data_IF_581668311949
#
_entry.id   IF_581668311949
#
_cell.length_a   1.000
_cell.length_b   1.000
_cell.length_c   1.000
_cell.angle_alpha   90.00
_cell.angle_beta   90.00
_cell.angle_gamma   90.00
#
_symmetry.space_group_name_H-M   'P 1'
#
loop_
_entity.id
_entity.type
_entity.pdbx_description
1 polymer ?
#
# COMPACT_ATOMS: atom_id res chain seq x y z
N UNK A 1 39.51 -6.58 -91.97
CA UNK A 1 38.18 -7.42 -91.21
C UNK A 1 38.63 -8.26 -89.86
N UNK A 2 40.27 -8.62 -90.28
CA UNK A 2 40.62 -9.57 -88.85
C UNK A 2 40.87 -8.70 -87.46
N UNK A 3 41.48 -7.51 -88.02
CA UNK A 3 41.25 -6.26 -86.46
C UNK A 3 40.24 -6.10 -86.01
N UNK A 4 39.03 -5.96 -86.59
CA UNK A 4 37.90 -5.83 -86.02
C UNK A 4 36.74 -6.49 -85.19
N UNK A 5 37.29 -7.75 -85.48
CA UNK A 5 36.83 -9.28 -84.70
C UNK A 5 37.19 -9.18 -83.54
N UNK A 6 38.60 -9.42 -83.25
CA UNK A 6 39.33 -9.54 -81.99
C UNK A 6 38.93 -8.23 -81.07
N UNK A 7 38.84 -7.14 -81.26
CA UNK A 7 38.62 -5.88 -80.76
C UNK A 7 36.75 -6.38 -80.28
N UNK A 8 35.90 -6.40 -80.86
CA UNK A 8 34.51 -6.89 -80.64
C UNK A 8 34.66 -7.77 -79.33
N UNK A 9 35.19 -8.88 -79.93
CA UNK A 9 34.97 -10.23 -78.99
C UNK A 9 36.10 -9.64 -77.82
N UNK A 10 37.09 -8.85 -77.23
CA UNK A 10 38.08 -8.00 -76.43
C UNK A 10 36.42 -7.37 -75.64
N UNK A 11 35.90 -6.89 -76.19
CA UNK A 11 34.76 -5.76 -75.89
C UNK A 11 34.03 -6.30 -74.84
N UNK A 12 33.26 -7.33 -75.69
CA UNK A 12 32.38 -8.76 -75.12
C UNK A 12 32.43 -9.29 -73.93
N UNK A 13 33.98 -9.67 -73.38
CA UNK A 13 34.69 -10.18 -72.34
C UNK A 13 34.74 -9.75 -71.42
N UNK A 14 34.75 -8.49 -71.81
CA UNK A 14 35.32 -7.09 -70.82
C UNK A 14 33.99 -6.95 -70.24
N UNK A 15 32.42 -6.56 -70.91
CA UNK A 15 31.16 -6.81 -70.51
C UNK A 15 30.84 -7.77 -69.58
N UNK A 16 31.10 -9.08 -70.30
CA UNK A 16 30.88 -10.17 -69.21
C UNK A 16 31.51 -10.59 -67.75
N UNK A 17 32.94 -10.08 -68.02
CA UNK A 17 33.97 -9.99 -66.86
C UNK A 17 33.02 -8.85 -65.96
N UNK A 18 32.86 -7.18 -66.66
CA UNK A 18 32.41 -6.45 -65.68
C UNK A 18 30.73 -6.74 -65.09
N UNK A 19 30.31 -7.79 -65.57
CA UNK A 19 28.87 -7.96 -65.24
C UNK A 19 29.37 -9.18 -64.26
N UNK A 20 29.90 -9.78 -64.47
CA UNK A 20 30.34 -10.89 -63.07
C UNK A 20 31.22 -10.59 -62.12
N UNK A 21 32.06 -9.37 -61.97
CA UNK A 21 31.99 -8.55 -60.47
C UNK A 21 31.91 -7.70 -59.97
N UNK A 22 30.30 -7.48 -61.18
CA UNK A 22 29.34 -6.33 -60.45
C UNK A 22 28.27 -6.60 -59.58
N UNK A 23 27.98 -8.49 -59.77
CA UNK A 23 27.36 -9.09 -58.73
C UNK A 23 27.22 -8.90 -57.34
N UNK A 24 26.81 -8.58 -56.56
CA UNK A 24 26.70 -7.81 -55.10
C UNK A 24 26.85 -9.43 -54.24
N UNK A 25 28.25 -9.21 -53.42
CA UNK A 25 28.73 -10.09 -52.80
C UNK A 25 27.10 -10.74 -51.34
N UNK A 26 26.80 -11.58 -51.43
CA UNK A 26 25.74 -12.37 -50.31
C UNK A 26 26.21 -11.97 -48.92
N UNK A 27 25.44 -11.34 -48.46
CA UNK A 27 25.53 -10.74 -46.90
C UNK A 27 25.56 -11.99 -45.98
N UNK A 28 26.37 -12.26 -45.10
CA UNK A 28 26.32 -13.07 -43.82
C UNK A 28 25.08 -12.50 -43.24
N UNK A 29 24.34 -13.09 -42.66
CA UNK A 29 23.16 -12.82 -42.19
C UNK A 29 22.87 -13.77 -40.98
N UNK A 30 22.71 -13.31 -39.36
CA UNK A 30 22.20 -14.51 -38.78
C UNK A 30 20.33 -14.18 -38.86
N UNK A 31 19.85 -15.86 -38.99
CA UNK A 31 18.51 -16.19 -39.02
C UNK A 31 17.96 -16.31 -37.99
N UNK A 32 16.87 -15.89 -37.42
CA UNK A 32 16.23 -16.76 -36.20
C UNK A 32 15.06 -17.06 -37.06
N UNK A 33 14.37 -18.57 -36.01
CA UNK A 33 13.17 -19.33 -36.60
C UNK A 33 11.96 -18.69 -35.78
N UNK A 34 10.98 -18.57 -36.30
CA UNK A 34 9.62 -17.80 -36.16
C UNK A 34 8.90 -19.01 -35.21
N UNK A 35 9.24 -18.98 -34.15
CA UNK A 35 7.99 -20.18 -32.78
C UNK A 35 7.15 -19.77 -32.46
N UNK A 36 6.34 -20.36 -31.36
CA UNK A 36 5.52 -20.37 -30.26
C UNK A 36 5.36 -20.06 -29.05
N UNK A 37 5.37 -19.18 -28.32
CA UNK A 37 6.31 -18.75 -26.97
C UNK A 37 4.83 -17.88 -26.16
N UNK A 38 5.24 -17.42 -24.85
CA UNK A 38 4.56 -16.86 -24.73
C UNK A 38 4.80 -15.10 -24.83
N UNK A 39 4.04 -14.27 -25.19
CA UNK A 39 3.96 -13.19 -24.93
C UNK A 39 3.44 -12.00 -23.93
N UNK A 40 3.57 -11.51 -23.12
CA UNK A 40 3.05 -10.47 -22.27
C UNK A 40 2.99 -8.93 -22.28
N UNK A 41 1.95 -8.44 -21.99
CA UNK A 41 2.24 -7.04 -21.87
C UNK A 41 2.08 -6.71 -20.74
N UNK A 42 3.58 -6.28 -20.27
CA UNK A 42 3.65 -5.36 -18.42
C UNK A 42 3.68 -3.96 -18.81
N UNK A 43 3.36 -3.49 -17.35
CA UNK A 43 3.61 -2.02 -17.05
C UNK A 43 4.14 -2.93 -15.80
N UNK A 44 5.55 -2.01 -15.32
CA UNK A 44 6.53 -1.77 -14.48
C UNK A 44 6.40 -0.67 -13.84
N UNK A 45 6.44 -0.32 -12.38
CA UNK A 45 6.84 0.86 -11.75
C UNK A 45 8.15 1.84 -11.96
N UNK A 46 7.83 2.81 -12.36
CA UNK A 46 8.56 3.74 -12.41
C UNK A 46 9.79 4.26 -11.71
N UNK A 47 9.60 4.02 -10.82
CA UNK A 47 10.53 4.02 -9.59
C UNK A 47 10.19 3.29 -8.70
N UNK A 48 11.26 2.37 -7.61
CA UNK A 48 11.04 1.36 -6.42
C UNK A 48 10.32 1.94 -5.57
N UNK A 49 9.19 0.75 -5.98
CA UNK A 49 7.88 0.88 -4.68
C UNK A 49 8.72 0.49 -3.36
N UNK A 50 7.77 0.62 -2.72
CA UNK A 50 8.31 -0.03 -1.20
C UNK A 50 7.25 -0.75 -0.33
N UNK A 51 7.75 -1.72 0.70
CA UNK A 51 6.92 -2.86 1.05
C UNK A 51 6.30 -2.10 2.36
N UNK A 52 5.16 -1.91 2.70
CA UNK A 52 4.61 -1.34 3.45
C UNK A 52 3.39 -2.22 4.38
N UNK A 53 2.96 -2.02 5.41
CA UNK A 53 2.14 -2.72 6.38
C UNK A 53 0.85 -2.25 6.71
N UNK A 54 -0.01 -3.42 6.32
CA UNK A 54 -1.70 -2.29 6.15
C UNK A 54 -2.14 -1.72 7.69
N UNK A 55 -1.30 -1.21 8.56
CA UNK A 55 -1.66 -1.11 10.01
C UNK A 55 0.10 -0.27 10.47
N UNK A 56 0.19 1.07 10.53
CA UNK A 56 1.02 1.38 11.27
C UNK A 56 1.04 2.66 11.97
N UNK A 57 0.92 2.58 13.22
CA UNK A 57 0.53 3.58 14.44
C UNK A 57 1.53 4.38 15.08
N UNK A 58 1.76 5.53 14.88
CA UNK A 58 2.33 6.28 15.58
C UNK A 58 1.79 6.61 16.80
N UNK A 59 2.42 5.80 18.13
CA UNK A 59 1.51 6.23 19.44
C UNK A 59 1.98 7.23 20.48
N UNK A 60 1.16 8.22 20.81
CA UNK A 60 1.58 9.58 21.44
C UNK A 60 1.03 9.44 22.57
N UNK A 61 0.91 10.06 23.61
CA UNK A 61 -0.13 10.58 24.83
C UNK A 61 -0.40 11.37 24.46
N UNK A 62 -1.33 11.70 25.18
CA UNK A 62 -2.37 13.17 25.07
C UNK A 62 -1.97 14.46 25.96
N UNK A 63 -1.20 13.54 27.25
CA UNK A 63 -0.96 14.57 28.40
C UNK A 63 1.05 14.49 28.10
N UNK A 64 1.54 15.57 28.60
CA UNK A 64 2.63 14.97 28.99
C UNK A 64 3.10 15.00 30.13
N UNK A 65 3.98 13.93 30.60
CA UNK A 65 4.38 13.58 31.66
C UNK A 65 5.72 13.05 31.64
N UNK A 66 6.11 12.37 32.62
CA UNK A 66 7.59 11.53 32.95
C UNK A 66 7.45 9.99 32.94
N UNK A 67 8.43 9.39 31.88
CA UNK A 67 8.54 7.80 31.83
C UNK A 67 8.48 7.81 33.45
N UNK A 68 7.58 6.55 34.05
CA UNK A 68 7.41 5.70 35.09
C UNK A 68 7.74 4.35 34.77
N UNK A 69 7.31 3.83 34.21
CA UNK A 69 7.65 2.67 33.57
C UNK A 69 7.70 2.50 31.75
N UNK A 70 8.46 1.53 31.63
CA UNK A 70 8.77 1.06 30.23
C UNK A 70 8.44 -0.22 30.20
N UNK A 71 7.61 -0.86 29.70
CA UNK A 71 7.01 -2.29 29.76
C UNK A 71 7.41 -3.60 28.49
N UNK A 72 8.22 -2.86 27.60
CA UNK A 72 8.71 -3.36 26.09
C UNK A 72 9.67 -2.72 25.81
N UNK A 73 10.22 -3.82 24.57
CA UNK A 73 11.49 -3.04 24.23
C UNK A 73 10.86 -3.36 22.68
N UNK A 74 11.82 -2.36 21.82
CA UNK A 74 11.85 -2.44 20.57
C UNK A 74 12.08 -4.13 19.95
N UNK A 75 11.95 -4.70 18.61
CA UNK A 75 11.56 -5.60 17.92
C UNK A 75 10.61 -6.74 18.91
N UNK A 76 10.23 -6.03 20.01
CA UNK A 76 9.21 -6.58 20.60
C UNK A 76 7.99 -7.31 20.05
N UNK A 77 6.91 -8.45 20.49
CA UNK A 77 5.91 -8.60 19.70
C UNK A 77 4.45 -8.34 20.98
N UNK A 78 3.73 -7.66 20.50
CA UNK A 78 2.54 -6.89 21.42
C UNK A 78 1.58 -7.41 20.99
N UNK A 79 0.18 -7.32 22.04
CA UNK A 79 -1.39 -7.93 21.56
C UNK A 79 -1.69 -6.40 22.21
N UNK A 80 -2.97 -6.62 21.28
CA UNK A 80 -3.97 -5.27 21.58
C UNK A 80 -4.38 -5.17 23.23
N UNK A 81 -4.21 -3.75 23.70
CA UNK A 81 -4.79 -3.34 24.60
C UNK A 81 -3.77 -3.64 25.85
N UNK A 82 -2.32 -4.45 25.69
CA UNK A 82 -1.07 -4.21 26.28
C UNK A 82 -0.55 -3.05 26.77
N UNK A 83 -0.58 -3.21 27.73
CA UNK A 83 0.68 -2.15 27.95
C UNK A 83 1.77 -1.55 27.60
N UNK A 84 2.45 -0.87 26.94
CA UNK A 84 4.03 0.02 26.53
C UNK A 84 4.33 0.51 27.33
N UNK A 85 3.73 1.32 27.72
CA UNK A 85 4.42 2.54 28.31
C UNK A 85 3.80 3.05 29.42
N UNK A 86 3.86 3.55 30.51
CA UNK A 86 2.85 4.32 31.67
C UNK A 86 3.74 5.77 32.13
N UNK A 87 3.02 7.02 32.25
CA UNK A 87 3.93 8.29 33.08
C UNK A 87 3.55 8.27 34.51
N UNK A 88 4.06 9.03 35.23
CA UNK A 88 3.80 9.48 36.74
C UNK A 88 2.82 9.45 36.82
N UNK A 89 1.76 8.70 37.54
CA UNK A 89 0.49 8.65 38.05
C UNK A 89 0.22 9.65 39.35
N UNK A 90 0.77 9.48 40.01
CA UNK A 90 0.82 9.62 41.39
C UNK A 90 -0.23 10.90 41.93
N UNK A 91 0.06 11.91 40.93
CA UNK A 91 -1.10 13.48 41.01
C UNK A 91 -2.63 12.90 40.31
N UNK A 92 -2.52 11.98 39.51
CA UNK A 92 -3.88 11.89 38.82
C UNK A 92 -4.71 10.81 39.93
N UNK A 93 -3.65 9.47 40.54
CA UNK A 93 -4.65 8.53 41.33
C UNK A 93 -4.65 9.43 42.58
N UNK A 94 -4.41 10.42 43.25
CA UNK A 94 -4.77 11.22 44.02
C UNK A 94 -5.68 12.12 43.93
N UNK A 95 -5.76 12.60 42.40
CA UNK A 95 -7.00 13.64 41.99
C UNK A 95 -8.22 12.81 41.90
N UNK A 96 -8.19 11.20 41.74
CA UNK A 96 -9.16 10.15 41.37
C UNK A 96 -9.78 9.64 42.90
N UNK A 97 -9.15 9.15 43.51
CA UNK A 97 -9.21 9.17 45.14
C UNK A 97 -10.13 10.14 45.76
N UNK A 98 -9.96 11.90 45.53
CA UNK A 98 -10.51 13.24 46.10
C UNK A 98 -12.08 12.58 45.59
N UNK A 99 -11.89 12.37 44.33
CA UNK A 99 -13.37 12.57 43.08
C UNK A 99 -14.15 10.96 43.80
N UNK A 100 -13.87 10.16 43.97
CA UNK A 100 -14.42 8.99 45.06
C UNK A 100 -14.42 9.31 46.12
N UNK A 101 -13.77 9.78 46.97
CA UNK A 101 -14.48 10.43 48.67
C UNK A 101 -15.14 11.07 48.30
N UNK A 102 -15.26 12.09 47.66
CA UNK A 102 -16.33 13.33 47.29
C UNK A 102 -17.83 12.70 46.69
N UNK A 103 -17.54 11.84 45.53
CA UNK A 103 -18.88 10.90 45.44
C UNK A 103 -19.51 10.80 46.45
N UNK A 104 -18.65 9.47 47.35
CA UNK A 104 -19.24 8.75 48.60
C UNK A 104 -19.66 10.25 49.87
N UNK A 105 -19.26 10.93 49.97
CA UNK A 105 -19.81 12.35 50.99
C UNK A 105 -21.32 12.83 50.45
N UNK A 106 -21.17 12.80 48.82
CA UNK A 106 -22.90 13.03 48.16
C UNK A 106 -23.36 11.67 48.34
N UNK A 107 -23.37 10.78 48.33
CA UNK A 107 -24.41 9.65 48.74
C UNK A 107 -24.59 9.61 50.22
N UNK A 108 -23.73 10.17 51.01
CA UNK A 108 -24.11 9.93 52.57
C UNK A 108 -25.20 10.98 52.80
N UNK A 109 -24.51 11.97 51.95
CA UNK A 109 -25.63 13.27 52.21
C UNK A 109 -26.47 13.23 51.96
N UNK A 110 -26.96 12.39 50.40
CA UNK A 110 -28.33 12.35 49.98
C UNK A 110 -29.32 11.59 50.87
N UNK A 111 -28.97 10.08 51.25
CA UNK A 111 -29.46 9.86 52.13
C UNK A 111 -29.90 10.11 53.97
N UNK A 112 -29.09 11.23 54.36
CA UNK A 112 -29.26 11.77 55.10
C UNK A 112 -30.92 12.98 54.94
N UNK A 113 -30.60 13.76 53.71
CA UNK A 113 -31.58 14.46 53.51
C UNK A 113 -33.09 13.72 53.30
N UNK A 114 -32.51 12.52 52.96
CA UNK A 114 -34.13 11.59 52.16
C UNK A 114 -34.84 10.86 53.52
N UNK A 115 -33.68 10.37 54.41
CA UNK A 115 -34.75 10.24 55.37
C UNK A 115 -35.01 11.57 56.39
N UNK A 116 -34.73 12.49 56.22
CA UNK A 116 -35.41 13.85 56.65
C UNK A 116 -36.73 13.98 56.13
N UNK A 117 -36.63 13.55 54.55
CA UNK A 117 -37.90 13.87 53.99
C UNK A 117 -38.92 12.89 54.60
N UNK A 118 -38.77 11.34 54.67
CA UNK A 118 -39.44 10.52 55.06
C UNK A 118 -39.77 10.87 56.57
N UNK A 119 -39.33 11.62 57.13
CA UNK A 119 -39.87 11.90 58.97
C UNK A 119 -40.69 13.15 58.46
N UNK A 120 -40.51 13.74 57.85
CA UNK A 120 -41.18 14.80 57.90
C UNK A 120 -42.71 14.53 56.89
N UNK A 121 -42.58 13.69 56.17
CA UNK A 121 -44.00 13.01 54.98
C UNK A 121 -44.86 12.38 56.35
N UNK A 122 -43.77 11.78 57.71
CA UNK A 122 -45.01 11.25 58.20
C UNK A 122 -45.61 12.07 59.47
N UNK A 123 -44.72 13.13 59.41
CA UNK A 123 -45.28 14.03 60.89
C UNK A 123 -46.52 14.73 59.98
N UNK A 124 -46.58 15.06 58.38
CA UNK A 124 -47.14 15.56 57.68
C UNK A 124 -48.47 14.59 58.00
N UNK A 125 -48.72 13.42 57.57
CA UNK A 125 -49.75 12.65 56.87
C UNK A 125 -50.48 12.33 58.76
N UNK A 126 -49.28 11.92 60.07
CA UNK A 126 -49.98 12.51 61.13
C UNK A 126 -50.98 13.81 61.58
N UNK A 127 -50.38 14.39 61.21
CA UNK A 127 -50.96 15.87 61.30
C UNK A 127 -52.17 16.15 60.72
N UNK A 128 -51.83 15.56 59.53
CA UNK A 128 -53.52 15.31 58.73
C UNK A 128 -54.72 14.48 59.09
N UNK A 129 -54.34 13.24 59.76
CA UNK A 129 -55.29 12.52 60.36
C UNK A 129 -55.67 13.41 61.34
N UNK A 130 -55.14 13.76 62.63
CA UNK A 130 -55.58 14.90 63.09
C UNK A 130 -56.40 15.67 62.80
N UNK A 131 -56.11 17.08 61.91
CA UNK A 131 -56.95 17.93 61.06
C UNK A 131 -58.38 17.50 60.61
N UNK A 132 -58.18 16.35 60.00
CA UNK A 132 -59.20 15.90 59.46
C UNK A 132 -60.59 15.06 60.80
N UNK A 133 -59.84 15.08 62.19
CA UNK A 133 -60.85 15.51 63.44
C UNK A 133 -60.96 16.36 64.29
N UNK A 134 -60.54 17.41 63.09
CA UNK A 134 -60.55 19.30 63.94
C UNK A 134 -59.65 19.01 65.43
N UNK A 135 -58.70 17.99 65.69
CA UNK A 135 -57.69 18.37 66.65
C UNK A 135 -56.76 18.92 66.34
N UNK A 136 -56.38 20.15 65.16
CA UNK A 136 -55.07 20.76 65.04
C UNK A 136 -55.49 21.99 64.08
N UNK A 137 -54.78 22.82 64.77
CA UNK A 137 -55.07 24.41 64.21
C UNK A 137 -54.56 24.10 62.78
N UNK A 138 -55.11 24.79 61.53
CA UNK A 138 -54.65 25.14 60.24
C UNK A 138 -54.04 25.35 59.95
N UNK A 139 -52.91 26.41 60.61
CA UNK A 139 -51.80 26.66 60.52
C UNK A 139 -50.49 25.79 61.23
N UNK A 140 -50.57 25.23 61.73
CA UNK A 140 -49.92 23.94 61.85
C UNK A 140 -49.67 22.95 60.80
N UNK A 141 -50.68 22.56 59.64
CA UNK A 141 -51.29 21.63 59.43
C UNK A 141 -50.04 22.80 58.05
N UNK A 142 -50.43 23.53 57.72
CA UNK A 142 -49.74 24.44 56.18
C UNK A 142 -48.58 24.40 56.67
N UNK A 143 -47.97 24.47 57.98
CA UNK A 143 -46.58 24.61 58.47
C UNK A 143 -45.39 22.82 58.28
N UNK A 144 -46.08 22.04 58.46
CA UNK A 144 -45.82 20.77 58.13
C UNK A 144 -45.76 20.20 56.84
N UNK A 145 -46.80 21.46 55.65
CA UNK A 145 -46.96 20.72 54.63
C UNK A 145 -45.67 21.34 53.78
N UNK A 146 -45.29 22.58 54.42
CA UNK A 146 -44.57 23.48 53.65
C UNK A 146 -43.43 22.61 53.86
N UNK A 147 -42.76 21.82 55.23
CA UNK A 147 -41.80 21.07 55.83
C UNK A 147 -41.49 20.10 54.73
N UNK A 148 -42.13 19.26 55.53
CA UNK A 148 -42.24 18.47 54.15
C UNK A 148 -42.31 18.16 52.56
N UNK A 149 -42.56 19.14 51.93
CA UNK A 149 -42.64 19.69 50.76
C UNK A 149 -40.89 20.15 50.30
N UNK A 150 -40.62 21.03 51.00
CA UNK A 150 -38.98 21.55 51.27
C UNK A 150 -38.12 20.50 51.17
N UNK A 151 -37.83 19.23 52.14
CA UNK A 151 -37.50 17.64 52.61
C UNK A 151 -37.26 17.29 51.40
N UNK A 152 -38.52 17.15 50.71
CA UNK A 152 -38.78 15.95 49.42
C UNK A 152 -37.56 16.94 48.44
N UNK A 153 -37.81 18.58 48.22
CA UNK A 153 -36.87 19.27 47.15
C UNK A 153 -35.28 18.90 47.57
N UNK A 154 -35.07 18.79 49.04
CA UNK A 154 -33.92 18.60 48.92
C UNK A 154 -33.11 17.45 48.65
N UNK A 155 -33.88 16.27 49.40
CA UNK A 155 -33.61 15.10 48.58
C UNK A 155 -33.32 14.80 47.42
N UNK A 156 -34.40 15.63 46.11
CA UNK A 156 -34.49 15.20 44.77
C UNK A 156 -33.33 15.93 44.85
N UNK A 157 -33.02 17.73 45.14
CA UNK A 157 -31.64 18.11 44.55
C UNK A 157 -30.43 17.32 45.20
N UNK A 158 -29.55 16.64 45.52
CA UNK A 158 -29.24 15.53 46.23
C UNK A 158 -29.10 14.77 45.09
N UNK A 159 -30.28 14.49 44.41
CA UNK A 159 -29.38 13.44 43.09
C UNK A 159 -29.33 14.17 42.22
N UNK A 160 -28.95 15.66 42.12
CA UNK A 160 -28.23 16.27 41.53
C UNK A 160 -27.00 16.14 41.59
N UNK A 161 -26.43 16.72 42.90
CA UNK A 161 -24.82 16.60 43.45
C UNK A 161 -24.22 14.98 43.25
N UNK A 162 -25.36 13.83 43.38
CA UNK A 162 -24.35 12.97 43.40
C UNK A 162 -24.02 12.76 41.77
N UNK A 163 -24.78 13.60 40.47
CA UNK A 163 -24.54 12.92 38.81
C UNK A 163 -23.04 13.97 39.27
N UNK A 164 -23.08 15.49 39.74
CA UNK A 164 -22.07 15.85 39.15
C UNK A 164 -20.80 15.29 40.06
N UNK A 165 -20.40 15.48 41.23
CA UNK A 165 -19.50 14.44 41.83
C UNK A 165 -19.17 12.79 41.03
N UNK A 166 -20.29 12.51 40.05
CA UNK A 166 -19.90 10.83 39.75
C UNK A 166 -19.20 11.55 37.90
N UNK A 167 -19.88 12.41 37.74
CA UNK A 167 -19.16 13.03 35.72
C UNK A 167 -17.75 13.40 36.44
N UNK A 168 -17.41 14.16 37.59
CA UNK A 168 -16.32 14.48 38.14
C UNK A 168 -15.44 13.43 38.48
N UNK A 169 -15.68 12.00 38.87
CA UNK A 169 -15.33 10.97 38.99
C UNK A 169 -14.67 9.84 37.78
N UNK A 170 -15.73 10.11 36.75
CA UNK A 170 -15.58 9.90 35.17
C UNK A 170 -14.19 10.72 34.54
N UNK A 171 -14.05 11.99 34.90
CA UNK A 171 -13.95 12.80 33.72
C UNK A 171 -12.02 12.55 35.11
N UNK A 172 -12.20 12.66 35.62
CA UNK A 172 -10.61 11.52 36.72
C UNK A 172 -10.41 10.82 36.34
N UNK A 173 -11.07 9.14 36.00
CA UNK A 173 -10.54 8.13 35.24
C UNK A 173 -10.12 8.47 34.13
N UNK A 174 -10.86 9.13 32.71
CA UNK A 174 -10.35 9.09 31.44
C UNK A 174 -8.83 9.91 31.69
N UNK A 175 -8.44 10.82 33.01
CA UNK A 175 -7.42 11.51 32.65
C UNK A 175 -6.35 10.66 33.26
N UNK A 176 -6.57 9.83 34.02
CA UNK A 176 -5.64 8.59 34.83
C UNK A 176 -5.49 7.44 33.60
N UNK A 177 -6.16 7.06 32.69
CA UNK A 177 -6.34 6.34 31.82
C UNK A 177 -5.26 6.97 30.42
N UNK A 178 -5.55 8.36 30.29
CA UNK A 178 -4.47 9.12 29.39
C UNK A 178 -2.59 9.40 29.60
N UNK A 179 -2.71 8.74 30.84
CA UNK A 179 -1.35 8.13 30.99
C UNK A 179 -0.72 7.18 30.90
N UNK A 180 -1.29 6.24 30.26
CA UNK A 180 -0.92 4.44 30.25
C UNK A 180 -1.72 4.54 28.87
N UNK A 181 -0.07 4.10 27.61
CA UNK A 181 -0.18 4.07 26.60
C UNK A 181 -0.20 2.38 26.07
N UNK A 182 -1.33 2.32 25.06
CA UNK A 182 -1.79 0.80 25.08
C UNK A 182 -1.58 0.43 23.81
N UNK A 183 -1.45 -1.03 23.04
CA UNK A 183 -1.40 -1.03 21.57
C UNK A 183 -2.62 -1.30 20.97
N UNK A 184 -3.11 -0.12 19.99
CA UNK A 184 -4.68 -0.38 19.70
C UNK A 184 -4.46 -1.88 18.72
N UNK A 185 -3.97 -2.77 18.52
CA UNK A 185 -3.64 -3.79 17.89
C UNK A 185 -2.35 -4.67 17.77
N UNK A 186 -2.50 -5.96 17.65
CA UNK A 186 -1.10 -6.74 17.88
C UNK A 186 -0.41 -6.60 16.65
N UNK A 187 1.58 -6.25 16.97
CA UNK A 187 2.05 -6.18 16.22
C UNK A 187 3.50 -6.20 16.68
N UNK A 188 4.43 -5.44 15.89
CA UNK A 188 5.92 -5.07 16.54
C UNK A 188 6.15 -4.18 16.71
N UNK A 189 6.57 -3.50 17.59
CA UNK A 189 7.13 -2.51 18.28
C UNK A 189 8.80 -2.07 17.57
N UNK A 190 8.22 -1.01 16.86
CA UNK A 190 9.44 -0.43 15.43
C UNK A 190 10.86 0.47 16.24
N UNK A 191 9.75 1.21 16.58
CA UNK A 191 10.52 2.23 17.96
C UNK A 191 10.01 2.64 18.91
N UNK A 192 10.99 3.15 19.88
CA UNK A 192 10.93 3.47 21.09
C UNK A 192 11.21 5.10 21.09
N UNK A 193 10.58 6.13 21.69
CA UNK A 193 11.00 7.19 21.42
C UNK A 193 10.65 7.92 22.57
N UNK A 194 11.41 7.67 24.23
CA UNK A 194 11.05 8.56 25.47
C UNK A 194 11.53 6.93 26.62
N UNK A 195 12.76 7.15 27.35
CA UNK A 195 13.30 6.30 28.19
C UNK A 195 12.79 6.55 29.42
N UNK A 196 13.01 5.52 30.33
CA UNK A 196 12.60 5.60 31.77
C UNK A 196 13.44 6.80 32.40
N UNK A 197 12.31 7.96 33.13
CA UNK A 197 12.75 9.09 33.49
C UNK A 197 12.74 10.25 32.26
N UNK A 198 12.61 9.64 31.35
CA UNK A 198 12.00 11.13 30.56
C UNK A 198 11.01 11.59 30.36
N UNK A 199 10.90 13.28 29.71
CA UNK A 199 9.25 13.84 29.99
C UNK A 199 9.00 13.69 28.93
N UNK A 200 8.18 12.71 28.29
CA UNK A 200 7.49 12.99 26.94
C UNK A 200 6.22 13.99 26.85
N UNK A 201 6.32 14.66 25.36
CA UNK A 201 5.48 15.45 25.22
C UNK A 201 4.17 15.29 24.36
N UNK A 202 3.04 15.51 24.46
CA UNK A 202 2.23 15.25 23.12
C UNK A 202 2.58 15.98 22.12
N UNK A 203 2.36 15.41 21.07
CA UNK A 203 2.70 15.92 19.48
C UNK A 203 1.85 17.67 19.28
N UNK A 204 2.02 18.79 19.58
CA UNK A 204 1.28 19.93 19.44
C UNK A 204 0.86 20.12 18.25
N UNK A 205 -0.16 20.64 17.45
CA UNK A 205 -0.50 20.58 16.14
C UNK A 205 0.53 21.86 15.18
N UNK A 206 1.11 21.45 14.37
CA UNK A 206 1.79 22.39 13.59
C UNK A 206 3.67 21.68 13.77
N UNK A 207 4.09 20.95 15.22
CA UNK A 207 5.08 20.45 15.57
C UNK A 207 5.39 19.22 15.19
N UNK A 208 6.05 18.90 14.38
CA UNK A 208 6.34 17.04 14.37
C UNK A 208 7.28 17.03 15.78
N UNK A 209 6.28 16.27 16.75
CA UNK A 209 7.45 15.29 17.67
C UNK A 209 7.64 13.61 17.57
N UNK A 210 8.70 13.18 17.69
CA UNK A 210 8.75 12.02 17.36
C UNK A 210 7.41 11.10 18.09
N UNK A 211 7.36 9.89 18.08
CA UNK A 211 5.54 9.43 18.27
C UNK A 211 6.48 8.55 19.56
N UNK A 212 5.33 7.81 20.67
CA UNK A 212 6.27 7.47 22.01
C UNK A 212 7.04 6.13 21.73
N UNK A 213 5.83 5.44 20.80
CA UNK A 213 5.95 4.04 20.41
C UNK A 213 5.52 4.28 18.97
N UNK A 214 5.95 3.62 17.99
CA UNK A 214 5.94 3.03 16.74
C UNK A 214 5.29 1.74 16.66
N UNK A 215 4.24 1.61 15.84
CA UNK A 215 3.87 0.02 16.05
C UNK A 215 3.49 -0.43 14.73
N UNK A 216 3.87 -2.07 14.38
CA UNK A 216 3.35 -2.15 12.74
C UNK A 216 2.97 -3.43 13.12
N UNK A 217 1.86 -3.56 11.86
CA UNK A 217 1.43 -4.89 11.98
C UNK A 217 2.12 -5.42 11.03
N UNK A 218 2.56 -6.60 11.72
CA UNK A 218 3.46 -7.64 10.38
C UNK A 218 2.69 -8.97 9.78
N UNK A 219 1.52 -8.81 10.52
CA UNK A 219 0.47 -9.52 9.85
C UNK A 219 0.44 -9.50 8.04
N UNK A 220 -0.19 -8.14 8.17
CA UNK A 220 -0.51 -7.90 6.75
C UNK A 220 0.54 -6.88 6.01
N UNK A 221 1.16 -7.13 5.18
CA UNK A 221 1.99 -6.68 4.20
C UNK A 221 1.19 -6.28 3.02
N UNK A 222 1.49 -5.09 2.74
CA UNK A 222 1.39 -4.91 0.75
C UNK A 222 2.38 -4.05 0.28
N UNK A 223 3.06 -4.13 -1.17
CA UNK A 223 3.78 -3.10 -2.54
C UNK A 223 3.04 -2.02 -2.67
N UNK A 224 3.44 -0.63 -2.25
CA UNK A 224 2.54 0.57 -2.95
C UNK A 224 3.96 0.68 -3.92
N UNK A 225 3.46 0.72 -5.23
CA UNK A 225 4.65 1.34 -6.51
C UNK A 225 3.78 2.64 -7.50
N UNK A 226 4.97 3.34 -7.50
CA UNK A 226 4.19 4.66 -7.83
C UNK A 226 4.26 4.02 -9.63
N UNK A 227 3.18 3.98 -10.02
CA UNK A 227 2.79 3.76 -12.12
C UNK A 227 2.83 5.31 -12.74
N UNK A 228 3.64 5.26 -13.80
CA UNK A 228 3.20 6.67 -14.92
C UNK A 228 1.73 6.66 -14.76
N UNK A 229 1.32 7.75 -15.00
CA UNK A 229 -0.07 8.35 -15.68
C UNK A 229 -0.70 7.32 -16.51
N UNK A 230 0.03 7.76 -17.39
CA UNK A 230 -0.43 6.42 -18.61
C UNK A 230 -0.69 4.98 -18.80
N UNK A 231 0.16 4.88 -18.27
CA UNK A 231 0.08 3.16 -17.46
C UNK A 231 -0.92 3.07 -16.78
N UNK A 232 -1.16 3.78 -15.58
CA UNK A 232 -2.08 3.26 -14.63
C UNK A 232 -3.84 3.57 -15.17
N UNK A 233 -3.74 4.55 -16.51
CA UNK A 233 -5.09 4.00 -16.94
C UNK A 233 -5.61 2.69 -17.38
N UNK A 234 -4.87 1.70 -17.46
CA UNK A 234 -4.79 0.53 -18.40
C UNK A 234 -4.63 -0.52 -17.09
N UNK A 235 -4.78 -0.06 -15.82
CA UNK A 235 -4.45 -1.31 -15.02
C UNK A 235 -5.83 -1.12 -14.29
N UNK A 236 -5.82 -2.45 -13.31
CA UNK A 236 -7.57 -2.67 -12.71
C UNK A 236 -7.31 -3.35 -11.48
N UNK A 237 -7.73 -3.23 -10.65
CA UNK A 237 -7.78 -4.03 -9.18
C UNK A 237 -8.22 -5.56 -9.65
N UNK A 238 -7.37 -6.41 -9.09
CA UNK A 238 -7.43 -7.58 -9.61
C UNK A 238 -6.20 -8.06 -10.50
N UNK A 239 -5.71 -6.95 -10.94
CA UNK A 239 -5.04 -7.95 -12.14
C UNK A 239 -3.40 -8.59 -11.54
N UNK A 240 -3.17 -9.38 -12.07
CA UNK A 240 -2.02 -10.39 -11.75
C UNK A 240 -0.65 -9.38 -12.06
N UNK A 241 0.25 -10.15 -10.92
CA UNK A 241 1.56 -8.83 -10.47
C UNK A 241 2.32 -9.75 -10.12
N UNK A 242 3.59 -9.60 -10.39
CA UNK A 242 5.34 -10.39 -10.32
C UNK A 242 5.86 -9.22 -9.56
N UNK A 243 5.77 -9.55 -7.86
CA UNK A 243 6.61 -8.82 -7.32
C UNK A 243 7.77 -8.92 -6.94
N UNK A 244 9.33 -8.03 -7.03
CA UNK A 244 10.63 -8.63 -6.97
C UNK A 244 10.69 -7.30 -5.62
N UNK A 245 11.69 -8.08 -4.74
CA UNK A 245 12.50 -6.94 -3.56
C UNK A 245 13.62 -7.28 -3.60
N UNK A 246 14.24 -5.95 -3.54
CA UNK A 246 15.62 -6.15 -3.89
C UNK A 246 16.29 -7.29 -2.64
N UNK A 247 15.95 -6.88 -1.29
CA UNK A 247 16.78 -8.12 -0.83
C UNK A 247 16.76 -9.65 -0.74
N UNK A 248 15.74 -10.04 -1.83
CA UNK A 248 15.65 -11.61 -2.13
C UNK A 248 15.71 -11.49 -3.48
N UNK A 249 17.13 -11.40 -4.49
CA UNK A 249 17.31 -11.34 -5.19
C UNK A 249 17.45 -12.57 -6.22
N UNK A 250 16.69 -12.38 -7.69
CA UNK A 250 16.01 -13.70 -8.00
C UNK A 250 15.05 -14.44 -7.55
N UNK A 251 14.28 -13.82 -6.67
CA UNK A 251 12.88 -14.64 -6.52
C UNK A 251 11.73 -14.05 -6.95
N UNK A 252 10.74 -14.18 -7.21
CA UNK A 252 9.66 -13.40 -7.79
C UNK A 252 8.52 -14.05 -7.06
N UNK A 253 7.44 -12.79 -6.65
CA UNK A 253 6.03 -13.50 -5.43
C UNK A 253 5.42 -13.21 -6.57
N UNK A 254 4.01 -14.13 -6.85
CA UNK A 254 2.61 -13.53 -7.40
C UNK A 254 2.09 -12.79 -6.25
N UNK A 255 1.39 -11.63 -6.62
CA UNK A 255 0.47 -11.10 -6.75
C UNK A 255 -0.75 -10.27 -7.19
N UNK A 256 -1.66 -9.61 -6.17
CA UNK A 256 -2.77 -9.21 -7.26
C UNK A 256 -2.38 -7.43 -7.06
N UNK A 257 -2.89 -6.62 -8.00
CA UNK A 257 -3.11 -5.03 -7.60
C UNK A 257 -5.18 -4.88 -6.55
N UNK A 258 -4.40 -4.71 -5.35
CA UNK A 258 -5.31 -4.68 -4.83
C UNK A 258 -5.97 -3.21 -4.44
N UNK A 259 -5.33 -1.85 -4.89
CA UNK A 259 -6.26 -0.95 -5.12
C UNK A 259 -4.90 -0.20 -5.81
N UNK A 260 -5.89 0.88 -6.29
CA UNK A 260 -5.65 2.21 -6.99
C UNK A 260 -5.76 3.33 -6.78
N UNK A 261 -4.55 4.26 -6.22
CA UNK A 261 -4.94 5.67 -5.76
C UNK A 261 -6.22 6.14 -6.52
N UNK A 262 -7.02 7.37 -6.04
CA UNK A 262 -7.93 8.17 -6.98
C UNK A 262 -7.14 9.37 -7.50
N UNK A 263 -6.33 9.43 -7.56
CA UNK A 263 -5.40 10.97 -7.56
C UNK A 263 -3.83 10.57 -8.25
N UNK A 264 -3.56 11.59 -8.67
CA UNK A 264 -1.99 11.63 -9.74
C UNK A 264 -1.10 12.54 -8.87
N UNK A 265 0.03 11.72 -8.45
CA UNK A 265 0.69 12.47 -7.35
C UNK A 265 1.67 13.11 -8.32
N UNK A 266 2.34 14.33 -8.44
CA UNK A 266 3.45 15.28 -8.73
C UNK A 266 4.04 15.73 -7.88
N UNK A 267 5.31 15.43 -8.07
CA UNK A 267 6.64 15.70 -7.31
C UNK A 267 7.26 16.64 -8.49
N UNK A 268 7.88 17.81 -7.52
CA UNK A 268 8.09 18.58 -8.54
C UNK A 268 9.57 18.05 -9.25
N UNK A 269 9.73 18.11 -10.50
CA UNK A 269 10.52 18.00 -11.66
C UNK A 269 10.57 15.85 -11.63
N UNK A 270 9.61 15.74 -11.32
CA UNK A 270 9.67 14.06 -11.64
C UNK A 270 8.28 13.81 -12.19
N UNK A 271 8.15 12.30 -13.08
CA UNK A 271 7.28 11.72 -13.73
C UNK A 271 5.74 11.95 -13.00
N UNK A 272 4.90 12.03 -13.13
CA UNK A 272 3.62 12.20 -12.69
C UNK A 272 2.95 10.69 -12.36
N UNK A 273 2.65 10.54 -11.40
CA UNK A 273 2.50 8.92 -11.00
C UNK A 273 1.12 8.36 -10.44
N UNK A 274 1.02 7.60 -10.10
CA UNK A 274 -0.70 6.68 -9.77
C UNK A 274 -0.27 5.96 -8.69
N UNK A 275 -0.15 5.66 -7.33
CA UNK A 275 0.69 4.63 -6.66
C UNK A 275 -0.82 3.52 -6.56
N UNK A 276 0.05 2.26 -6.97
CA UNK A 276 -0.87 1.06 -6.52
C UNK A 276 -0.48 0.49 -5.54
N UNK A 277 -1.64 0.04 -5.05
CA UNK A 277 -1.33 -1.00 -3.99
C UNK A 277 -1.45 -2.41 -4.39
N UNK A 278 -0.28 -3.47 -4.24
CA UNK A 278 -0.28 -4.75 -4.80
C UNK A 278 0.02 -5.08 -3.34
N UNK A 279 -0.92 -6.74 -3.29
CA UNK A 279 -1.16 -7.78 -1.99
C UNK A 279 -0.68 -9.25 -2.74
N UNK A 280 0.43 -9.88 -1.75
CA UNK A 280 0.74 -10.96 -2.01
C UNK A 280 -0.24 -11.77 -2.25
N UNK A 281 -0.29 -12.75 -3.35
CA UNK A 281 -1.25 -14.21 -2.87
C UNK A 281 -0.84 -14.82 -1.79
N UNK A 282 0.44 -15.40 -1.94
CA UNK A 282 0.71 -15.89 -0.84
C UNK A 282 2.59 -15.46 0.04
N UNK A 283 2.12 -14.73 1.03
CA UNK A 283 2.85 -14.28 1.47
C UNK A 283 4.00 -15.35 2.08
N UNK A 284 5.55 -14.99 1.25
CA UNK A 284 6.17 -16.12 1.56
C UNK A 284 6.50 -16.33 3.11
N UNK A 285 5.92 -17.44 3.81
CA UNK A 285 6.31 -17.79 5.42
C UNK A 285 7.47 -17.63 5.83
N UNK A 286 8.44 -18.47 5.19
CA UNK A 286 9.98 -18.87 5.26
C UNK A 286 10.80 -17.48 5.42
N UNK A 287 10.27 -16.28 5.09
CA UNK A 287 10.96 -15.32 4.73
C UNK A 287 10.67 -14.03 5.67
N UNK A 288 11.54 -13.33 6.35
CA UNK A 288 11.08 -12.23 7.66
C UNK A 288 10.89 -10.68 6.57
N UNK A 289 9.83 -10.54 6.12
CA UNK A 289 9.62 -9.32 5.35
C UNK A 289 9.77 -8.26 6.11
N UNK A 290 10.80 -6.90 5.94
CA UNK A 290 10.59 -5.88 7.26
C UNK A 290 9.70 -4.82 5.95
N UNK A 291 9.00 -4.10 6.68
CA UNK A 291 8.47 -3.07 5.65
C UNK A 291 9.61 -1.69 5.49
N UNK A 292 9.76 -1.23 4.50
CA UNK A 292 10.20 -0.54 3.90
C UNK A 292 11.66 -1.10 3.22
N UNK A 293 11.05 -2.26 2.92
CA UNK A 293 11.68 -3.23 2.05
C UNK A 293 11.62 -2.31 0.35
N UNK A 294 12.63 -2.24 -0.32
CA UNK A 294 12.34 -1.26 -2.24
C UNK A 294 11.66 -3.08 -2.68
N UNK A 295 11.00 -2.34 -3.41
CA UNK A 295 10.36 -3.73 -3.91
C UNK A 295 9.96 -3.07 -5.89
N UNK A 296 10.09 -3.76 -6.88
CA UNK A 296 9.59 -3.95 -7.90
C UNK A 296 8.40 -4.16 -8.43
N UNK A 297 7.53 -3.82 -9.36
CA UNK A 297 6.14 -4.72 -9.65
C UNK A 297 6.26 -4.37 -10.98
N UNK A 298 5.80 -5.59 -11.93
CA UNK A 298 5.05 -6.04 -12.77
C UNK A 298 4.18 -6.34 -13.13
N UNK A 299 3.04 -5.46 -14.17
CA UNK A 299 1.49 -5.57 -13.61
C UNK A 299 1.21 -5.93 -15.23
N UNK A 300 0.82 -7.52 -15.48
CA UNK A 300 0.30 -8.14 -15.86
C UNK A 300 -0.96 -8.00 -16.61
N UNK A 301 -0.62 -6.65 -17.82
CA UNK A 301 -1.76 -6.25 -18.17
C UNK A 301 -2.53 -7.51 -19.72
N UNK A 302 -1.83 -8.31 -20.06
CA UNK A 302 -2.95 -9.06 -21.11
C UNK A 302 -1.58 -10.09 -21.67
N UNK A 303 -1.85 -11.09 -21.32
CA UNK A 303 -0.59 -12.79 -21.46
C UNK A 303 -1.84 -13.42 -23.17
N UNK A 304 -0.90 -13.36 -23.59
CA UNK A 304 -1.03 -14.77 -24.81
C UNK A 304 0.34 -16.20 -24.44
N UNK A 305 -0.36 -17.38 -23.94
CA UNK A 305 0.55 -18.15 -23.67
C UNK A 305 1.70 -18.92 -24.87
N UNK A 306 0.60 -19.14 -25.77
CA UNK A 306 1.02 -19.49 -27.46
C UNK A 306 0.68 -19.20 -28.72
N UNK A 307 1.48 -17.75 -28.77
CA UNK A 307 1.30 -16.87 -28.98
C UNK A 307 2.55 -17.15 -30.53
N UNK A 308 2.69 -16.82 -31.72
CA UNK A 308 3.53 -16.63 -33.19
C UNK A 308 4.39 -15.78 -32.44
N UNK A 309 5.83 -15.54 -32.29
CA UNK A 309 6.09 -14.29 -32.11
C UNK A 309 7.60 -14.12 -32.64
N UNK A 310 8.27 -13.06 -32.80
CA UNK A 310 9.44 -12.77 -33.08
C UNK A 310 9.74 -11.79 -32.24
N UNK A 311 11.43 -11.56 -32.15
CA UNK A 311 12.08 -10.41 -31.64
C UNK A 311 11.46 -9.29 -31.84
N UNK A 312 10.79 -8.50 -30.87
CA UNK A 312 10.83 -6.98 -31.44
C UNK A 312 12.05 -6.35 -31.87
N UNK A 313 12.84 -6.15 -31.75
CA UNK A 313 14.11 -5.80 -32.62
C UNK A 313 14.58 -6.13 -34.15
N UNK A 314 13.50 -7.41 -34.53
CA UNK A 314 13.67 -7.79 -36.13
C UNK A 314 12.52 -6.74 -37.10
N UNK A 315 11.28 -6.25 -36.08
CA UNK A 315 10.71 -5.25 -36.91
C UNK A 315 10.89 -4.20 -37.93
N UNK A 316 10.87 -3.76 -39.15
CA UNK A 316 11.41 -2.64 -39.34
C UNK A 316 10.19 -2.08 -39.80
N UNK A 317 10.24 -0.78 -39.31
CA UNK A 317 8.82 0.23 -39.03
C UNK A 317 7.64 -0.19 -38.33
N UNK A 318 7.83 -1.01 -37.51
CA UNK A 318 6.82 -1.64 -36.62
C UNK A 318 5.79 -2.73 -37.58
N UNK A 319 5.88 -2.55 -38.63
CA UNK A 319 4.78 -3.60 -39.45
C UNK A 319 5.75 -4.71 -40.76
N UNK A 320 7.58 -4.66 -40.73
CA UNK A 320 8.02 -5.34 -42.00
C UNK A 320 9.07 -6.61 -41.18
N UNK A 321 9.08 -7.46 -41.36
CA UNK A 321 10.07 -8.45 -41.53
C UNK A 321 11.19 -8.58 -42.39
N UNK A 322 11.98 -8.77 -42.58
CA UNK A 322 12.86 -9.59 -43.65
C UNK A 322 12.84 -11.01 -43.49
N UNK A 323 11.89 -11.56 -44.41
CA UNK A 323 12.38 -13.27 -44.42
C UNK A 323 12.98 -13.66 -45.33
N UNK A 324 13.75 -15.05 -44.84
CA UNK A 324 14.62 -15.39 -45.92
C UNK A 324 14.05 -16.79 -46.73
N UNK A 325 13.94 -16.47 -48.00
CA UNK A 325 13.63 -17.36 -49.03
C UNK A 325 14.43 -18.08 -49.35
N UNK A 326 14.67 -20.02 -48.58
CA UNK A 326 15.84 -20.69 -49.02
C UNK A 326 15.63 -21.10 -50.42
N UNK A 327 14.48 -21.42 -51.38
CA UNK A 327 14.74 -21.76 -52.47
C UNK A 327 15.49 -20.78 -53.22
N UNK A 328 15.45 -19.10 -53.22
CA UNK A 328 15.98 -18.36 -54.35
C UNK A 328 17.28 -17.79 -52.96
N UNK A 329 17.61 -17.52 -51.64
CA UNK A 329 18.68 -17.42 -51.19
C UNK A 329 18.52 -15.99 -51.33
N UNK A 330 17.25 -15.82 -51.19
CA UNK A 330 17.19 -13.94 -50.97
C UNK A 330 16.32 -13.88 -49.58
N UNK A 331 16.67 -12.47 -49.12
CA UNK A 331 15.60 -11.84 -48.18
C UNK A 331 14.59 -11.10 -49.03
N UNK A 332 13.30 -11.43 -48.22
CA UNK A 332 11.81 -10.91 -49.17
C UNK A 332 11.67 -9.67 -47.52
N UNK A 333 11.20 -8.35 -47.87
CA UNK A 333 10.26 -7.58 -47.13
C UNK A 333 8.95 -8.09 -47.40
N UNK A 334 7.96 -8.81 -46.27
CA UNK A 334 7.14 -9.21 -45.69
C UNK A 334 6.16 -8.09 -44.82
N UNK A 335 5.09 -7.68 -44.85
CA UNK A 335 4.33 -7.00 -44.07
C UNK A 335 3.71 -8.02 -43.24
N UNK A 336 4.10 -7.77 -41.98
CA UNK A 336 3.09 -8.49 -41.06
C UNK A 336 1.83 -7.98 -39.78
N UNK A 337 0.94 -8.65 -39.76
CA UNK A 337 -0.10 -8.15 -38.74
C UNK A 337 0.35 -8.37 -37.24
N UNK A 338 0.62 -7.42 -36.12
CA UNK A 338 1.14 -6.89 -35.06
C UNK A 338 0.31 -7.83 -33.77
N UNK A 339 0.38 -8.32 -32.89
CA UNK A 339 -0.59 -8.37 -32.10
C UNK A 339 0.00 -7.81 -30.56
N UNK A 340 -0.14 -8.50 -29.49
CA UNK A 340 0.44 -8.17 -28.55
C UNK A 340 2.33 -7.64 -28.74
N UNK A 341 3.09 -6.78 -28.09
CA UNK A 341 4.31 -6.56 -28.15
C UNK A 341 4.92 -5.68 -26.76
N UNK A 342 5.81 -6.37 -26.74
CA UNK A 342 6.97 -5.56 -25.33
C UNK A 342 7.93 -5.51 -25.85
N UNK A 343 9.21 -5.36 -24.97
CA UNK A 343 10.55 -4.78 -25.76
C UNK A 343 11.44 -6.04 -26.22
N UNK A 344 10.86 -7.18 -25.94
CA UNK A 344 11.74 -8.39 -26.16
C UNK A 344 10.68 -9.38 -27.43
N UNK A 345 9.48 -9.02 -27.25
CA UNK A 345 8.86 -10.26 -28.49
C UNK A 345 7.44 -9.18 -28.66
N UNK A 346 7.18 -9.45 -29.90
CA UNK A 346 6.28 -8.85 -30.62
C UNK A 346 5.66 -10.07 -31.36
N UNK A 347 4.09 -10.45 -31.16
CA UNK A 347 3.17 -11.32 -31.48
C UNK A 347 2.81 -11.39 -33.04
N UNK A 348 2.86 -12.30 -33.57
CA UNK A 348 2.85 -12.12 -35.20
C UNK A 348 1.09 -12.56 -35.20
N UNK A 349 0.07 -11.88 -35.51
CA UNK A 349 -1.26 -12.15 -35.96
C UNK A 349 -1.68 -13.23 -37.25
N UNK A 350 -0.63 -12.44 -38.04
CA UNK A 350 -0.68 -12.65 -40.37
C UNK A 350 0.46 -12.44 -40.53
N UNK A 351 0.73 -12.74 -41.81
CA UNK A 351 2.12 -12.83 -42.26
C UNK A 351 3.22 -13.68 -42.56
N UNK A 352 3.38 -14.32 -41.77
CA UNK A 352 3.96 -15.17 -40.98
C UNK A 352 3.98 -16.77 -40.60
N UNK A 353 4.87 -17.72 -41.54
CA UNK A 353 4.37 -19.13 -40.64
C UNK A 353 5.12 -19.63 -39.49
N UNK A 354 4.64 -20.58 -38.70
CA UNK A 354 5.74 -21.71 -37.79
C UNK A 354 6.87 -21.95 -38.06
N UNK A 355 8.09 -21.75 -38.00
CA UNK A 355 9.30 -22.18 -38.75
C UNK A 355 9.91 -21.05 -39.99
N UNK A 356 9.30 -20.32 -39.83
CA UNK A 356 9.99 -19.19 -41.54
C UNK A 356 10.88 -18.57 -40.32
N UNK A 357 12.14 -18.54 -41.76
CA UNK A 357 13.49 -17.31 -41.02
C UNK A 357 13.45 -15.98 -41.16
N UNK A 358 13.99 -15.72 -40.50
CA UNK A 358 13.84 -14.08 -40.43
C UNK A 358 15.28 -13.95 -39.95
N UNK A 359 15.44 -12.23 -40.48
CA UNK A 359 16.81 -12.00 -39.82
C UNK A 359 17.06 -11.65 -38.92
N UNK A 360 17.54 -11.98 -37.97
CA UNK A 360 17.86 -11.70 -36.29
C UNK A 360 18.39 -10.40 -35.77
N UNK A 361 19.09 -9.03 -36.51
CA UNK A 361 19.45 -8.01 -36.03
C UNK A 361 19.16 -7.00 -38.14
N UNK A 362 18.75 -5.99 -37.23
CA UNK A 362 18.99 -4.98 -38.43
C UNK A 362 19.86 -3.85 -39.01
N UNK A 363 20.59 -4.11 -37.65
CA UNK A 363 22.11 -3.23 -37.62
C UNK A 363 22.89 -3.29 -39.14
N UNK A 364 22.73 -4.39 -39.85
CA UNK A 364 23.78 -4.52 -41.04
C UNK A 364 23.72 -3.78 -42.23
N UNK A 365 24.36 -3.08 -42.52
CA UNK A 365 23.83 -2.13 -43.68
C UNK A 365 23.94 -2.96 -45.03
N UNK A 366 23.14 -2.60 -45.87
CA UNK A 366 22.54 -2.93 -47.06
C UNK A 366 21.43 -4.60 -47.04
N UNK A 367 21.30 -4.61 -45.74
CA UNK A 367 19.69 -5.73 -45.99
C UNK A 367 18.70 -4.93 -46.42
N UNK A 368 18.17 -5.41 -47.54
CA UNK A 368 17.22 -4.42 -48.21
C UNK A 368 16.21 -5.96 -48.91
N UNK A 369 15.26 -5.37 -49.21
CA UNK A 369 14.26 -6.95 -50.20
C UNK A 369 15.45 -7.52 -51.13
N UNK A 370 14.85 -8.12 -51.61
CA UNK A 370 15.59 -8.84 -52.93
C UNK A 370 17.47 -8.99 -52.87
N UNK A 371 17.91 -8.79 -51.69
CA UNK A 371 19.18 -9.25 -51.32
C UNK A 371 20.04 -10.65 -51.11
N UNK A 372 20.54 -11.22 -51.75
CA UNK A 372 21.30 -12.51 -51.62
C UNK A 372 22.21 -12.47 -50.34
N UNK A 373 21.57 -13.72 -49.72
CA UNK A 373 22.01 -13.53 -48.34
C UNK A 373 22.93 -15.06 -48.33
N UNK A 374 23.33 -15.30 -47.20
CA UNK A 374 24.14 -16.71 -46.61
C UNK A 374 24.08 -16.72 -44.83
N UNK A 375 22.77 -17.80 -44.63
CA UNK A 375 22.13 -18.05 -43.50
C UNK A 375 24.08 -18.47 -42.79
N UNK A 376 24.25 -17.50 -41.74
CA UNK A 376 25.36 -17.65 -40.45
C UNK A 376 25.31 -18.52 -39.40
N UNK A 377 25.57 -19.64 -39.49
CA UNK A 377 25.31 -20.72 -38.26
C UNK A 377 25.45 -19.72 -36.34
N UNK A 378 25.14 -20.25 -35.62
CA UNK A 378 25.19 -19.86 -34.25
C UNK A 378 26.71 -19.71 -34.18
N UNK A 379 27.43 -20.67 -34.13
CA UNK A 379 28.86 -21.35 -33.97
C UNK A 379 29.89 -20.72 -34.34
N UNK A 380 29.46 -19.50 -35.28
CA UNK A 380 30.83 -18.66 -35.83
C UNK A 380 30.78 -17.18 -35.63
N UNK A 381 30.27 -16.95 -34.45
CA UNK A 381 30.48 -15.74 -33.72
C UNK A 381 31.35 -15.54 -32.10
N UNK A 382 31.94 -16.57 -31.77
CA UNK A 382 32.36 -16.78 -30.72
C UNK A 382 34.38 -16.51 -31.00
N UNK A 383 34.47 -15.82 -32.18
CA UNK A 383 35.94 -15.37 -32.52
C UNK A 383 36.48 -14.01 -33.02
#
# INVERSE_FOLDING_TARGET
MRKLLIGSSMLACLMVLGGWLSRPQPLPVRLLEVERGPVETLVANTRAGTLKSCRRSHLSFNVGGQVAELLIGEGQRVQPGQVLMRLRQDEQQARLQEAEARLEAQRNAREQRCQQAHLDRRDLDRLGQLADRKLVAADRLDQAETKAHLAKLMCSASAVLIREADASLQLQRSLLEQTTLRAPFAGIVAEINGELGEFVTPSPPGIPTPPAVDLIDDSCLYVEAPIDEVDAARVRPGTAVRISLDAFRGQHFAGRVSRIAPYVRELEKQARTVDVEVRFDQPPADLVLLTGYSADVEILLEQRARALRIPTETLLEGQHVLRYDPTTRVLREVEVQTGLSNWRWTEVLAGLDEDARIVASLEQEGLKDTVAVIPMDAAEIEQ
#
